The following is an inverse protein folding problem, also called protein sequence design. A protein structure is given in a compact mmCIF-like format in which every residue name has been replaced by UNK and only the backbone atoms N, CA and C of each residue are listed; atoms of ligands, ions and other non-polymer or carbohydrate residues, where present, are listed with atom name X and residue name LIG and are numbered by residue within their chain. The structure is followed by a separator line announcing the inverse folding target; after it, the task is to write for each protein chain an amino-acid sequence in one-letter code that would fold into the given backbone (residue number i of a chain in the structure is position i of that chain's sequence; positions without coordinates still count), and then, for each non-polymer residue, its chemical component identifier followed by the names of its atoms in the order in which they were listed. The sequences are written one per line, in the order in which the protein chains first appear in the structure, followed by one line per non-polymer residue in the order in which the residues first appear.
data_IF_214293674948
#
_entry.id   IF_214293674948
#
_cell.length_a   1.000
_cell.length_b   1.000
_cell.length_c   1.000
_cell.angle_alpha   90.00
_cell.angle_beta   90.00
_cell.angle_gamma   90.00
#
_symmetry.space_group_name_H-M   'P 1'
#
loop_
_entity.id
_entity.type
_entity.pdbx_description
1 polymer ?
#
# COMPACT_ATOMS: atom_id res chain seq x y z
N UNK A 1 23.50 15.33 -34.38
CA UNK A 1 23.83 15.14 -33.67
C UNK A 1 23.34 14.82 -31.99
N UNK A 2 23.13 14.18 -31.41
CA UNK A 2 22.06 13.11 -30.18
C UNK A 2 20.50 13.56 -30.24
N UNK A 3 19.76 12.67 -29.94
CA UNK A 3 17.87 12.74 -29.71
C UNK A 3 18.57 13.67 -28.49
N UNK A 4 17.34 14.86 -28.49
CA UNK A 4 16.69 15.33 -27.13
C UNK A 4 16.20 14.15 -26.82
N UNK A 5 16.53 12.99 -26.10
CA UNK A 5 15.44 12.70 -24.57
C UNK A 5 15.46 13.72 -23.96
N UNK A 6 13.85 13.67 -23.41
CA UNK A 6 13.77 14.31 -22.40
C UNK A 6 14.53 13.88 -20.87
N UNK A 7 15.05 14.63 -20.39
CA UNK A 7 15.92 14.71 -19.23
C UNK A 7 14.49 14.36 -18.46
N UNK A 8 14.88 13.13 -17.79
CA UNK A 8 14.20 12.74 -16.71
C UNK A 8 14.11 13.41 -15.74
N UNK A 9 13.22 14.26 -14.85
CA UNK A 9 13.57 15.03 -13.65
C UNK A 9 14.04 14.32 -13.14
N UNK A 10 14.96 15.01 -12.21
CA UNK A 10 15.75 14.54 -11.02
C UNK A 10 14.90 14.05 -10.25
N UNK A 11 14.47 13.25 -9.85
CA UNK A 11 13.83 12.53 -8.58
C UNK A 11 14.19 13.08 -7.29
N UNK A 12 13.91 14.58 -6.97
CA UNK A 12 13.83 15.65 -5.70
C UNK A 12 13.55 14.56 -4.08
N UNK A 13 12.76 13.96 -4.53
CA UNK A 13 12.29 13.49 -3.32
C UNK A 13 12.18 11.43 -3.61
N UNK A 14 13.45 10.88 -3.94
CA UNK A 14 13.82 10.12 -3.26
C UNK A 14 14.31 9.40 -1.91
N UNK A 15 13.08 9.57 -1.14
CA UNK A 15 13.04 9.41 0.02
C UNK A 15 13.08 8.04 0.51
N UNK A 16 13.43 7.33 1.17
CA UNK A 16 12.43 5.85 1.66
C UNK A 16 11.05 5.61 1.86
N UNK A 17 10.42 4.94 1.18
CA UNK A 17 9.03 4.86 1.25
C UNK A 17 8.96 3.64 2.64
N UNK A 18 8.03 4.36 4.04
CA UNK A 18 7.89 3.22 5.41
C UNK A 18 6.42 3.25 5.92
N UNK A 19 6.30 2.59 6.71
CA UNK A 19 5.06 2.36 7.28
C UNK A 19 4.68 3.74 8.25
N UNK A 20 6.00 4.57 8.61
CA UNK A 20 6.20 5.36 9.43
C UNK A 20 5.79 7.18 8.10
N UNK A 21 6.96 6.44 7.52
CA UNK A 21 6.28 7.89 6.36
C UNK A 21 5.35 8.03 5.59
N UNK A 22 4.67 7.11 5.40
CA UNK A 22 3.72 6.70 4.41
C UNK A 22 2.61 5.86 4.69
N UNK A 23 2.14 6.34 6.29
CA UNK A 23 1.42 5.03 7.09
C UNK A 23 -0.08 5.00 5.88
N UNK A 24 -0.74 5.99 5.28
CA UNK A 24 -1.78 6.13 3.97
C UNK A 24 -1.70 5.11 2.74
N UNK A 25 -0.16 5.01 2.58
CA UNK A 25 -0.02 4.45 1.42
C UNK A 25 0.42 2.39 1.91
N UNK A 26 0.82 2.38 3.31
CA UNK A 26 0.84 1.04 3.26
C UNK A 26 -0.36 0.78 4.30
N UNK A 27 -1.27 1.70 4.25
CA UNK A 27 -2.69 0.90 4.60
C UNK A 27 -3.28 0.60 3.40
N UNK A 28 -3.59 1.68 2.15
CA UNK A 28 -3.99 1.41 1.03
C UNK A 28 -3.61 0.14 0.33
N UNK A 29 -2.14 -0.21 0.44
CA UNK A 29 -1.23 -1.54 0.29
C UNK A 29 -1.95 -2.46 1.15
N UNK A 30 -1.66 -2.69 2.20
CA UNK A 30 -2.55 -4.32 3.16
C UNK A 30 -4.12 -4.32 2.78
N UNK A 31 -4.67 -3.09 2.12
CA UNK A 31 -6.44 -3.63 1.92
C UNK A 31 -6.23 -4.06 0.66
N UNK A 32 -5.77 -3.01 -0.28
CA UNK A 32 -5.58 -4.23 -1.66
C UNK A 32 -5.20 -5.74 -1.42
N UNK A 33 -4.32 -5.45 -0.91
CA UNK A 33 -3.29 -6.77 -0.86
C UNK A 33 -4.58 -8.51 0.05
N UNK A 34 -5.10 -8.05 1.17
CA UNK A 34 -6.18 -8.60 1.36
C UNK A 34 -7.51 -8.89 0.78
N UNK A 35 -8.06 -7.81 -0.17
CA UNK A 35 -8.99 -8.43 -1.53
C UNK A 35 -8.46 -9.20 -2.31
N UNK A 36 -7.10 -9.18 -2.82
CA UNK A 36 -6.28 -9.54 -3.81
C UNK A 36 -6.45 -11.45 -2.91
N UNK A 37 -6.47 -11.95 -2.18
CA UNK A 37 -5.88 -12.94 -1.56
C UNK A 37 -7.31 -13.74 -1.47
N UNK A 38 -8.58 -12.42 -1.33
CA UNK A 38 -9.58 -13.16 -1.16
C UNK A 38 -10.39 -13.81 -2.07
N UNK A 39 -9.93 -13.25 -3.39
CA UNK A 39 -10.46 -12.83 -5.31
C UNK A 39 -9.77 -14.36 -5.35
N UNK A 40 -8.28 -14.51 -4.90
CA UNK A 40 -7.94 -15.83 -5.31
C UNK A 40 -7.86 -17.27 -4.79
N UNK A 41 -9.20 -16.86 -3.76
CA UNK A 41 -9.97 -18.06 -3.08
C UNK A 41 -8.74 -18.56 -1.70
N UNK A 42 -7.51 -17.76 -1.36
CA UNK A 42 -6.64 -18.25 -0.75
C UNK A 42 -7.11 -17.82 0.79
N UNK A 43 -7.71 -16.62 1.05
CA UNK A 43 -8.62 -16.25 1.93
C UNK A 43 -9.76 -16.30 2.03
N UNK A 44 -10.90 -17.21 2.53
CA UNK A 44 -11.94 -17.73 3.03
C UNK A 44 -12.44 -16.12 2.76
N UNK A 45 -13.81 -15.56 2.58
CA UNK A 45 -14.91 -14.95 3.48
C UNK A 45 -14.87 -13.93 4.05
N UNK A 46 -14.97 -15.00 5.94
CA UNK A 46 -14.60 -14.79 7.17
C UNK A 46 -13.30 -14.74 7.27
N UNK A 47 -12.61 -14.84 6.59
CA UNK A 47 -11.12 -14.96 6.97
C UNK A 47 -10.49 -13.34 6.66
N UNK A 48 -11.21 -13.10 5.67
CA UNK A 48 -11.04 -11.64 4.75
C UNK A 48 -12.22 -10.84 5.93
N UNK A 49 -12.79 -11.06 6.26
CA UNK A 49 -13.99 -9.89 7.11
C UNK A 49 -13.20 -9.47 8.07
N UNK A 50 -12.64 -10.84 9.22
CA UNK A 50 -11.58 -10.59 9.76
C UNK A 50 -10.34 -9.76 10.13
N UNK A 51 -9.38 -9.74 8.76
CA UNK A 51 -8.59 -9.34 8.78
C UNK A 51 -8.77 -7.78 8.31
N UNK A 52 -9.80 -7.23 7.36
CA UNK A 52 -10.09 -6.07 7.40
C UNK A 52 -10.31 -5.19 8.29
N UNK A 53 -11.82 -6.05 9.08
CA UNK A 53 -11.67 -5.48 10.17
C UNK A 53 -11.12 -5.10 11.64
N UNK A 54 -9.20 -5.87 11.66
CA UNK A 54 -8.48 -5.52 12.50
C UNK A 54 -7.70 -4.66 11.94
N UNK A 55 -7.84 -4.46 10.33
CA UNK A 55 -6.57 -3.50 10.07
C UNK A 55 -7.44 -2.26 10.19
N UNK A 56 -8.67 -2.30 10.06
CA UNK A 56 -9.27 -0.81 10.04
C UNK A 56 -9.68 -0.39 11.65
N UNK A 57 -9.43 -1.40 12.92
CA UNK A 57 -9.18 -0.94 14.10
C UNK A 57 -7.80 -0.13 14.32
N UNK A 58 -6.97 -0.79 13.65
CA UNK A 58 -5.66 0.19 13.86
C UNK A 58 -5.50 1.35 13.63
N UNK A 59 -6.41 1.59 12.83
CA UNK A 59 -6.59 2.75 11.87
C UNK A 59 -6.97 4.32 13.40
N UNK A 60 -7.29 3.33 14.23
CA UNK A 60 -8.00 4.16 15.18
C UNK A 60 -6.80 4.34 16.58
N UNK A 61 -5.49 3.27 16.16
CA UNK A 61 -4.61 3.19 17.68
C UNK A 61 -3.48 4.06 16.64
N UNK A 62 -2.85 4.57 15.61
CA UNK A 62 -2.01 5.43 15.66
C UNK A 62 -2.37 6.69 16.11
N UNK A 63 -1.16 6.58 16.65
CA UNK A 63 -1.66 8.91 17.50
C UNK A 63 -1.29 9.14 16.61
#
# INVERSE_FOLDING_TARGET
MKPRFATLYEIQDARPVSPETDPAFFQMLRTGLLLALGEQGILEREQLDLALERLSQEKGKQP
#
